data_IF_578665489385
#
_entry.id   IF_578665489385
#
_cell.length_a   1.000
_cell.length_b   1.000
_cell.length_c   1.000
_cell.angle_alpha   90.00
_cell.angle_beta   90.00
_cell.angle_gamma   90.00
#
_symmetry.space_group_name_H-M   'P 1'
#
loop_
_entity.id
_entity.type
_entity.pdbx_description
1 polymer ?
#
# COMPACT_ATOMS: atom_id res chain seq x y z
N UNK A 1 -22.85 0.71 -12.87
CA UNK A 1 -21.91 1.73 -12.00
C UNK A 1 -20.60 1.49 -11.87
N UNK A 2 -19.36 2.18 -11.93
CA UNK A 2 -18.34 1.82 -11.17
C UNK A 2 -18.28 1.73 -10.01
N UNK A 3 -17.68 0.83 -8.93
CA UNK A 3 -17.12 1.34 -7.80
C UNK A 3 -16.46 2.85 -8.03
N UNK A 4 -17.65 3.87 -7.18
CA UNK A 4 -16.75 5.10 -6.76
C UNK A 4 -15.35 4.91 -5.76
N UNK A 5 -14.19 5.03 -6.23
CA UNK A 5 -13.15 5.52 -5.62
C UNK A 5 -13.48 6.44 -5.14
N UNK A 6 -13.87 6.33 -3.51
CA UNK A 6 -13.86 7.32 -2.36
C UNK A 6 -12.62 8.76 -2.75
N UNK A 7 -12.86 9.83 -2.97
CA UNK A 7 -11.70 11.32 -2.83
C UNK A 7 -10.62 11.02 -1.76
N UNK A 8 -10.97 10.16 -0.74
CA UNK A 8 -9.87 9.88 0.45
C UNK A 8 -9.05 9.00 -0.10
N UNK A 9 -9.29 8.10 -0.60
CA UNK A 9 -8.24 7.25 -1.26
C UNK A 9 -7.17 7.57 -2.05
N UNK A 10 -7.29 8.98 -2.82
CA UNK A 10 -6.54 9.59 -4.09
C UNK A 10 -5.43 10.34 -3.27
N UNK A 11 -5.33 10.43 -1.57
CA UNK A 11 -4.30 11.35 -0.96
C UNK A 11 -3.13 10.45 -0.68
N UNK A 12 -1.94 10.75 -1.04
CA UNK A 12 -1.10 9.50 -0.61
C UNK A 12 -1.25 9.34 0.70
N UNK A 13 -1.09 8.09 1.86
CA UNK A 13 -0.76 8.01 2.83
C UNK A 13 0.03 8.86 3.68
N UNK A 14 0.94 9.09 3.07
CA UNK A 14 2.37 9.98 3.74
C UNK A 14 1.90 11.42 3.97
N UNK A 15 1.03 11.88 3.51
CA UNK A 15 0.30 12.98 3.73
C UNK A 15 -0.52 13.30 5.33
N UNK A 16 -0.82 11.79 5.65
CA UNK A 16 -1.47 11.98 7.19
C UNK A 16 -0.52 11.37 7.95
N UNK A 17 0.90 11.34 7.88
CA UNK A 17 1.54 10.18 8.78
C UNK A 17 1.60 11.81 9.63
N UNK A 18 1.75 11.26 11.06
CA UNK A 18 1.18 12.28 12.23
C UNK A 18 2.64 13.10 12.77
N UNK A 19 4.28 12.75 12.22
CA UNK A 19 4.95 13.58 12.01
C UNK A 19 6.32 12.84 11.03
N UNK A 20 6.07 13.84 9.89
CA UNK A 20 7.45 13.48 8.84
C UNK A 20 8.56 14.22 9.76
N UNK A 21 9.71 13.57 10.34
CA UNK A 21 10.49 14.05 10.80
C UNK A 21 11.82 13.21 10.54
N UNK A 22 12.50 13.69 9.04
CA UNK A 22 13.21 12.86 8.39
C UNK A 22 14.70 12.62 9.21
N UNK A 23 14.53 12.93 10.38
CA UNK A 23 15.71 12.99 11.25
C UNK A 23 15.08 11.06 11.57
N UNK A 24 14.41 10.79 11.30
CA UNK A 24 13.13 10.04 11.85
C UNK A 24 13.36 8.78 11.07
N UNK A 25 14.44 8.38 9.45
CA UNK A 25 14.50 7.70 8.81
C UNK A 25 14.75 6.38 9.78
N UNK A 26 14.42 5.40 10.32
CA UNK A 26 14.84 4.56 11.28
C UNK A 26 14.66 3.25 10.35
N UNK A 27 15.24 2.96 9.73
CA UNK A 27 15.29 1.09 9.33
C UNK A 27 13.89 0.44 10.63
N UNK A 28 12.74 -0.18 10.12
CA UNK A 28 12.39 -0.80 11.03
C UNK A 28 12.80 -2.01 11.34
N UNK A 29 12.99 -2.04 12.32
CA UNK A 29 13.86 -3.91 12.71
C UNK A 29 12.82 -5.10 12.24
N UNK A 30 13.19 -5.57 11.07
CA UNK A 30 12.79 -7.24 11.09
C UNK A 30 13.57 -8.06 11.72
N UNK A 31 14.16 -8.41 12.39
CA UNK A 31 14.45 -9.63 12.98
C UNK A 31 13.65 -9.92 14.38
N UNK A 32 12.52 -11.34 13.82
CA UNK A 32 12.49 -12.79 14.65
C UNK A 32 10.91 -12.81 15.04
N UNK A 33 10.38 -11.61 13.88
CA UNK A 33 8.55 -12.14 14.54
C UNK A 33 7.74 -11.84 12.93
N UNK A 34 7.04 -12.47 13.22
CA UNK A 34 6.19 -12.04 12.04
C UNK A 34 5.98 -10.22 11.37
N UNK A 35 5.48 -10.18 10.32
CA UNK A 35 5.24 -8.95 9.80
C UNK A 35 3.73 -8.17 11.08
N UNK A 36 3.49 -9.11 11.63
CA UNK A 36 2.01 -8.70 12.27
C UNK A 36 2.40 -8.17 13.73
N UNK A 37 3.43 -8.67 14.36
CA UNK A 37 4.18 -8.69 15.33
C UNK A 37 5.59 -8.12 15.48
N UNK A 38 6.20 -7.66 14.09
CA UNK A 38 7.15 -6.75 14.41
C UNK A 38 6.98 -5.56 13.32
N UNK A 39 7.78 -4.86 12.37
CA UNK A 39 7.46 -3.54 11.63
C UNK A 39 5.75 -3.29 10.72
N UNK A 40 5.10 -4.56 10.65
CA UNK A 40 3.74 -3.97 10.47
C UNK A 40 3.04 -3.18 11.53
N UNK A 41 3.09 -3.84 12.34
CA UNK A 41 3.08 -3.08 13.85
C UNK A 41 2.98 -1.87 13.96
N UNK A 42 4.43 -1.85 14.27
CA UNK A 42 5.33 -0.47 14.30
C UNK A 42 4.83 0.69 13.85
N UNK A 43 4.88 -0.05 12.06
CA UNK A 43 4.17 1.27 10.81
C UNK A 43 2.47 1.60 11.20
N UNK A 44 1.58 0.49 11.84
CA UNK A 44 0.61 0.95 12.23
C UNK A 44 0.40 1.93 13.42
N UNK A 45 1.35 1.41 14.56
CA UNK A 45 1.72 3.00 15.36
C UNK A 45 2.30 4.25 14.92
N UNK A 46 3.46 4.28 14.22
CA UNK A 46 3.76 5.29 13.87
C UNK A 46 3.33 6.06 12.88
N UNK A 47 2.28 5.77 12.21
CA UNK A 47 1.25 6.15 11.19
C UNK A 47 -0.24 6.77 11.43
N UNK A 48 -0.58 5.77 12.21
CA UNK A 48 -1.85 5.79 12.57
C UNK A 48 -2.90 5.08 11.19
N UNK A 49 -1.79 4.22 10.19
CA UNK A 49 -2.41 3.81 9.05
C UNK A 49 -3.79 2.86 9.70
N UNK A 50 -4.75 2.57 9.61
CA UNK A 50 -5.90 1.83 9.82
C UNK A 50 -6.46 0.72 8.62
N UNK A 51 -6.11 0.87 7.40
CA UNK A 51 -6.54 0.10 6.69
C UNK A 51 -5.52 0.32 5.20
N UNK A 52 -6.08 -0.70 4.32
CA UNK A 52 -5.06 -0.84 3.30
C UNK A 52 -4.85 0.91 2.52
N UNK A 53 -3.45 1.13 1.94
CA UNK A 53 -3.16 2.35 1.26
C UNK A 53 -4.04 2.12 -0.10
N UNK A 54 -4.32 1.07 -0.99
CA UNK A 54 -4.18 1.01 -2.43
C UNK A 54 -6.01 0.76 -2.63
N UNK A 55 -6.97 -0.40 -1.42
CA UNK A 55 -8.15 -0.42 -1.50
C UNK A 55 -9.26 -0.09 -0.29
N UNK A 56 -8.53 1.00 0.36
CA UNK A 56 -9.29 1.58 1.42
C UNK A 56 -9.97 0.43 2.72
N UNK A 57 -10.01 -1.18 2.62
CA UNK A 57 -9.97 -2.13 3.25
C UNK A 57 -9.40 -1.96 4.32
N UNK A 58 -10.17 -1.86 5.72
CA UNK A 58 -10.11 -1.38 7.22
C UNK A 58 -9.47 -3.03 7.69
N UNK A 59 -8.40 -2.81 8.10
CA UNK A 59 -7.65 -3.88 9.18
C UNK A 59 -8.05 -3.99 10.82
N UNK A 60 -8.59 -2.49 11.16
CA UNK A 60 -9.03 -2.63 12.17
C UNK A 60 -10.42 -2.52 12.77
N UNK A 61 -11.39 -2.61 11.96
CA UNK A 61 -12.56 -2.48 11.80
C UNK A 61 -13.94 -3.21 13.67
N UNK A 62 -13.89 -2.56 14.14
CA UNK A 62 -15.04 -3.47 15.14
C UNK A 62 -16.00 -4.23 15.28
N UNK A 63 -16.58 -4.08 13.55
CA UNK A 63 -17.96 -4.46 13.57
C UNK A 63 -18.10 -5.84 12.62
N UNK A 64 -17.30 -6.34 12.31
CA UNK A 64 -17.19 -8.01 11.48
C UNK A 64 -15.77 -8.40 10.92
N UNK A 65 -15.51 -9.90 11.34
CA UNK A 65 -14.42 -10.63 10.55
C UNK A 65 -12.84 -9.96 10.37
N UNK A 66 -12.76 -9.11 11.17
CA UNK A 66 -11.54 -8.18 11.15
C UNK A 66 -10.22 -9.17 11.23
N UNK A 67 -10.35 -10.03 12.01
CA UNK A 67 -9.24 -11.36 12.10
C UNK A 67 -8.78 -11.95 10.57
N UNK A 68 -9.75 -11.54 10.12
CA UNK A 68 -9.16 -12.28 8.18
C UNK A 68 -8.72 -10.94 7.57
N UNK A 69 -9.24 -9.94 8.02
CA UNK A 69 -8.58 -8.59 7.18
C UNK A 69 -7.00 -8.46 7.94
N UNK A 70 -6.70 -8.08 8.88
CA UNK A 70 -5.75 -8.53 9.83
C UNK A 70 -4.87 -9.69 9.29
N UNK A 71 -5.06 -10.60 8.97
CA UNK A 71 -4.49 -11.80 8.65
C UNK A 71 -3.71 -11.42 7.15
N UNK A 72 -4.43 -10.77 6.32
CA UNK A 72 -4.20 -10.28 5.01
C UNK A 72 -3.39 -9.06 4.59
N UNK A 73 -3.02 -8.30 5.73
CA UNK A 73 -2.53 -7.30 6.08
C UNK A 73 -1.13 -7.45 5.59
N UNK A 74 -0.11 -6.64 4.83
CA UNK A 74 0.89 -6.61 4.64
C UNK A 74 1.37 -4.94 4.44
N UNK A 75 3.06 -4.99 4.30
CA UNK A 75 3.56 -4.01 4.25
C UNK A 75 4.20 -3.60 2.80
N UNK A 76 3.93 -2.53 1.86
CA UNK A 76 4.14 -2.39 0.35
C UNK A 76 5.58 -1.32 0.68
N UNK A 77 6.38 -1.76 0.11
CA UNK A 77 8.11 -0.71 -0.43
C UNK A 77 6.93 0.18 -1.59
N UNK A 78 6.44 1.35 -1.45
CA UNK A 78 6.10 2.27 -2.65
C UNK A 78 6.97 1.98 -3.79
N UNK A 79 7.97 2.44 -3.41
CA UNK A 79 9.72 2.53 -4.29
C UNK A 79 9.81 0.91 -3.74
N UNK A 80 10.27 0.12 -4.95
CA UNK A 80 10.37 -1.23 -4.55
C UNK A 80 11.79 -1.06 -4.45
N UNK A 81 12.30 -2.18 -3.54
CA UNK A 81 13.55 -2.53 -3.31
C UNK A 81 14.30 -3.03 -4.79
N UNK A 82 14.08 -3.56 -5.06
CA UNK A 82 15.30 -4.00 -6.85
C UNK A 82 15.43 -2.33 -7.53
N UNK A 83 14.32 -1.56 -7.48
CA UNK A 83 14.29 -0.36 -8.09
C UNK A 83 15.39 0.49 -7.54
N UNK A 84 15.19 0.40 -6.35
CA UNK A 84 16.04 1.31 -5.04
C UNK A 84 17.59 0.86 -5.32
N UNK A 85 17.70 -0.48 -5.32
CA UNK A 85 19.17 -0.73 -5.56
C UNK A 85 19.31 -0.69 -6.90
N UNK A 86 18.81 -0.93 -7.78
CA UNK A 86 19.07 -0.53 -9.12
C UNK A 86 19.62 1.01 -9.38
N UNK A 87 18.94 1.88 -8.44
CA UNK A 87 19.08 3.95 -8.43
C UNK A 87 19.80 3.67 -7.56
N UNK A 88 20.86 2.56 -6.61
CA UNK A 88 21.73 3.21 -6.02
C UNK A 88 20.97 4.22 -4.77
N UNK A 89 19.89 4.09 -3.96
CA UNK A 89 19.51 5.24 -3.41
C UNK A 89 20.28 4.04 -2.04
N UNK A 90 20.02 5.28 -1.35
CA UNK A 90 21.06 4.95 0.07
C UNK A 90 20.07 4.22 1.03
N UNK A 91 20.04 3.00 1.96
CA UNK A 91 19.32 1.97 2.61
C UNK A 91 18.73 3.31 3.47
N UNK A 92 19.04 3.43 3.98
CA UNK A 92 18.72 4.30 5.20
C UNK A 92 17.08 5.01 4.75
N UNK A 93 17.75 5.63 3.39
CA UNK A 93 16.31 6.07 2.79
C UNK A 93 14.81 5.29 2.19
N UNK A 94 15.52 4.30 1.38
CA UNK A 94 14.65 3.31 0.84
C UNK A 94 13.79 2.37 1.69
N UNK A 95 14.53 2.07 3.03
CA UNK A 95 14.16 0.94 4.07
C UNK A 95 12.85 2.05 5.27
N UNK A 96 13.47 3.60 5.17
CA UNK A 96 12.66 4.09 5.55
C UNK A 96 10.81 3.75 5.96
N UNK A 97 10.10 4.23 6.52
CA UNK A 97 9.20 4.48 7.29
C UNK A 97 8.06 5.43 6.14
N UNK A 98 8.61 6.15 5.64
CA UNK A 98 8.54 7.16 4.58
C UNK A 98 8.21 6.59 3.21
N UNK A 99 8.73 5.21 2.88
CA UNK A 99 8.79 4.40 1.87
C UNK A 99 7.86 3.24 2.01
N UNK A 100 7.31 2.86 3.47
CA UNK A 100 5.93 2.29 3.20
C UNK A 100 5.01 2.44 3.81
N UNK A 101 4.10 1.31 3.16
CA UNK A 101 2.52 1.88 2.98
C UNK A 101 2.49 0.15 3.81
N UNK A 102 0.89 0.37 4.79
CA UNK A 102 -0.26 -0.94 4.97
C UNK A 102 -0.96 -0.86 3.40
N UNK A 103 -0.89 -2.37 3.78
CA UNK A 103 -1.48 -2.61 2.51
C UNK A 103 -2.12 -4.06 2.18
N UNK A 104 -3.40 -4.49 1.68
CA UNK A 104 -3.77 -5.79 1.77
C UNK A 104 -2.90 -6.33 0.85
N UNK A 105 -2.60 -8.31 1.29
CA UNK A 105 -2.11 -9.21 0.47
C UNK A 105 -1.94 -8.76 -1.12
N UNK A 106 -3.16 -9.00 -1.20
CA UNK A 106 -3.69 -8.88 -2.54
C UNK A 106 -3.20 -7.50 -3.75
N UNK A 107 -3.12 -6.48 -3.31
CA UNK A 107 -3.15 -5.26 -3.54
C UNK A 107 -1.16 -5.31 -3.57
N UNK A 108 -0.81 -5.78 -2.59
CA UNK A 108 0.95 -5.99 -2.81
C UNK A 108 1.35 -7.02 -3.73
N UNK A 109 1.05 -7.97 -3.87
CA UNK A 109 0.86 -8.69 -5.02
C UNK A 109 0.42 -8.27 -6.68
N UNK A 110 -0.42 -7.53 -6.59
CA UNK A 110 -0.78 -6.95 -7.78
C UNK A 110 0.75 -5.61 -8.15
N UNK A 111 0.76 -4.96 -7.19
CA UNK A 111 2.30 -3.81 -7.26
C UNK A 111 3.50 -4.30 -7.79
N UNK A 112 4.22 -5.45 -6.70
CA UNK A 112 4.70 -6.73 -7.37
C UNK A 112 4.90 -7.21 -8.49
N UNK A 113 4.38 -7.26 -9.07
CA UNK A 113 4.47 -7.83 -10.48
C UNK A 113 4.32 -7.36 -11.56
N UNK A 114 3.73 -5.90 -11.68
CA UNK A 114 4.14 -4.81 -12.90
C UNK A 114 5.44 -4.48 -12.88
N UNK A 115 5.90 -4.35 -13.80
CA UNK A 115 7.53 -4.01 -13.84
C UNK A 115 7.37 -2.37 -14.07
N UNK A 116 7.03 -1.68 -13.07
CA UNK A 116 7.18 -0.28 -12.55
C UNK A 116 7.82 0.30 -13.68
N UNK A 117 7.11 0.92 -14.69
CA UNK A 117 7.57 1.78 -15.82
C UNK A 117 7.74 3.18 -15.37
N UNK A 118 7.64 3.82 -14.15
CA UNK A 118 7.94 5.23 -13.78
C UNK A 118 9.61 5.75 -14.53
N UNK A 119 9.25 6.47 -14.92
CA UNK A 119 10.88 7.09 -15.84
C UNK A 119 11.56 7.31 -14.66
N UNK A 120 12.66 6.33 -14.55
CA UNK A 120 13.95 7.36 -13.72
C UNK A 120 14.63 8.17 -14.29
N UNK A 121 14.60 9.66 -13.25
CA UNK A 121 15.50 10.94 -13.37
C UNK A 121 16.88 10.32 -12.99
N UNK A 122 18.13 10.34 -13.49
CA UNK A 122 19.09 9.84 -12.41
C UNK A 122 19.41 11.14 -11.47
N UNK A 123 18.93 12.45 -12.00
CA UNK A 123 19.78 13.70 -11.40
C UNK A 123 18.57 13.68 -10.23
N UNK A 124 17.60 12.94 -9.50
CA UNK A 124 16.15 12.92 -8.78
C UNK A 124 16.44 12.38 -7.67
N UNK A 125 17.44 11.67 -7.24
CA UNK A 125 18.12 10.63 -6.27
C UNK A 125 18.51 11.09 -5.12
N UNK A 126 19.54 11.94 -5.36
CA UNK A 126 20.97 12.43 -4.08
C UNK A 126 19.85 12.74 -2.72
N UNK A 127 18.65 13.17 -2.73
CA UNK A 127 18.15 13.99 -1.42
C UNK A 127 16.97 13.16 -0.79
N UNK A 128 16.99 13.29 0.29
CA UNK A 128 15.16 13.05 1.03
C UNK A 128 14.01 13.42 0.24
N UNK A 129 14.36 14.79 -0.13
CA UNK A 129 12.84 15.25 -1.04
C UNK A 129 13.03 14.72 -2.17
N UNK A 130 14.06 14.34 -3.36
CA UNK A 130 14.31 14.06 -4.03
C UNK A 130 13.19 12.78 -4.41
N UNK A 131 13.62 11.89 -3.38
CA UNK A 131 13.27 10.47 -3.02
C UNK A 131 12.05 10.47 -2.90
N UNK A 132 11.52 11.39 -2.28
CA UNK A 132 9.83 11.74 -1.44
C UNK A 132 8.97 12.05 -2.79
N UNK A 133 9.04 12.81 -3.66
CA UNK A 133 8.43 13.19 -4.32
C UNK A 133 8.14 12.12 -5.69
N UNK A 134 9.81 11.50 -5.88
CA UNK A 134 9.48 10.15 -7.14
C UNK A 134 8.57 9.06 -6.06
N UNK A 135 8.91 8.76 -4.71
CA UNK A 135 7.91 8.10 -4.25
C UNK A 135 6.11 8.70 -4.16
N UNK A 136 5.77 9.44 -4.17
CA UNK A 136 4.72 10.25 -4.61
C UNK A 136 4.04 9.50 -6.23
N UNK A 137 4.95 10.13 -6.92
CA UNK A 137 4.52 9.55 -8.38
C UNK A 137 4.67 7.88 -8.59
N UNK A 138 5.48 7.11 -7.42
CA UNK A 138 5.14 5.76 -7.72
C UNK A 138 3.97 5.23 -7.15
N UNK A 139 4.06 6.33 -5.99
CA UNK A 139 2.57 5.73 -5.29
C UNK A 139 1.42 5.77 -6.14
N UNK A 140 1.26 6.96 -6.54
CA UNK A 140 -0.06 7.37 -8.04
C UNK A 140 0.24 6.15 -9.11
N UNK A 141 1.30 6.26 -9.54
CA UNK A 141 1.03 4.98 -10.20
C UNK A 141 0.35 3.85 -10.44
N UNK A 142 0.83 3.42 -8.69
CA UNK A 142 0.97 1.81 -8.15
C UNK A 142 -0.89 1.84 -7.91
N UNK A 143 -0.94 3.26 -7.32
CA UNK A 143 -2.76 2.83 -7.18
C UNK A 143 -4.00 2.74 -7.93
N UNK A 144 -3.05 3.92 -9.12
CA UNK A 144 -4.12 3.27 -10.64
C UNK A 144 -4.12 2.12 -10.81
N UNK A 145 -2.90 1.46 -11.12
CA UNK A 145 -2.70 0.24 -11.67
C UNK A 145 -3.54 -0.83 -10.65
N UNK A 146 -3.24 -0.64 -9.25
CA UNK A 146 -3.95 -1.85 -8.51
C UNK A 146 -5.72 -1.49 -8.54
N UNK A 147 -5.67 -0.50 -9.02
CA UNK A 147 -7.44 -0.10 -8.70
C UNK A 147 -8.01 -0.38 -10.55
N UNK A 148 -7.17 -0.19 -11.54
CA UNK A 148 -7.88 -0.92 -12.45
C UNK A 148 -7.60 -2.75 -12.48
N UNK A 149 -6.72 -3.15 -12.10
CA UNK A 149 -6.83 -4.52 -11.38
C UNK A 149 -7.89 -5.16 -11.01
N UNK A 150 -8.25 -4.16 -9.53
CA UNK A 150 -9.22 -4.74 -8.87
C UNK A 150 -10.60 -4.45 -9.52
N UNK A 151 -10.82 -3.59 -9.98
CA UNK A 151 -11.88 -2.90 -10.97
C UNK A 151 -12.77 -4.74 -12.07
N UNK A 152 -10.93 -4.84 -12.82
CA UNK A 152 -11.28 -6.25 -13.48
C UNK A 152 -11.84 -7.49 -12.93
N UNK A 153 -11.10 -7.53 -11.85
CA UNK A 153 -11.52 -8.74 -10.47
C UNK A 153 -12.58 -8.88 -10.37
N UNK A 154 -13.28 -7.45 -10.18
CA UNK A 154 -14.57 -7.76 -9.07
C UNK A 154 -15.35 -7.81 -10.42
N UNK A 155 -15.36 -7.46 -11.25
CA UNK A 155 -16.23 -7.81 -12.60
C UNK A 155 -15.93 -8.95 -12.88
N UNK A 156 -14.85 -9.54 -12.73
CA UNK A 156 -14.60 -11.20 -12.65
C UNK A 156 -15.02 -12.12 -11.75
N UNK A 157 -15.08 -11.52 -10.47
CA UNK A 157 -15.73 -12.04 -9.40
C UNK A 157 -17.49 -12.35 -9.56
N UNK A 158 -18.33 -10.89 -9.90
CA UNK A 158 -19.45 -10.69 -10.25
C UNK A 158 -20.01 -12.07 -10.97
N UNK A 159 -19.58 -11.94 -11.90
CA UNK A 159 -19.73 -13.02 -13.01
C UNK A 159 -19.66 -14.49 -12.93
N UNK A 160 -18.97 -14.69 -11.86
CA UNK A 160 -18.60 -16.32 -11.31
C UNK A 160 -19.34 -16.29 -10.01
N UNK A 161 -20.36 -14.91 -9.11
CA UNK A 161 -21.09 -15.61 -7.99
C UNK A 161 -22.51 -15.43 -8.56
N UNK A 162 -23.14 -16.28 -8.91
CA UNK A 162 -24.84 -16.23 -9.01
C UNK A 162 -25.17 -15.07 -8.06
N UNK A 163 -25.94 -14.43 -8.31
CA UNK A 163 -27.04 -13.33 -7.76
C UNK A 163 -27.55 -14.79 -7.17
N UNK A 164 -27.79 -14.57 -5.65
CA UNK A 164 -28.75 -15.36 -4.68
C UNK A 164 -30.06 -14.97 -5.20
N UNK A 165 -30.83 -16.20 -5.88
CA UNK A 165 -31.79 -16.81 -6.29
C UNK A 165 -33.02 -15.97 -5.33
N UNK A 166 -33.40 -14.73 -6.33
CA UNK A 166 -34.80 -13.95 -5.66
C UNK A 166 -35.69 -15.31 -5.71
N UNK A 167 -35.78 -15.68 -4.56
CA UNK A 167 -36.69 -16.45 -3.57
C UNK A 167 -38.09 -15.62 -3.89
N UNK A 168 -38.56 -16.07 -4.67
CA UNK A 168 -39.84 -15.05 -4.85
C UNK A 168 -40.60 -15.41 -3.32
N UNK A 169 -40.47 -13.95 -2.60
CA UNK A 169 -41.17 -13.96 -1.68
C UNK A 169 -42.95 -14.01 -1.50
N UNK A 170 -43.66 -15.16 -1.55
CA UNK A 170 -44.94 -15.11 -1.58
C UNK A 170 -45.29 -14.22 -0.53
#
# INVERSE_FOLDING_TARGET
>A
MGPQISSHLLSDPLDHYPVLDLSKLKSLNTNQKTFRESYGLELYRQTGQTGCAYCGISFVDSNSNNFTHWLMMSVDHVVPRKTALLLSIDQNIWDSILNLVLCCRSCNDYGNRDRQKVPYQPEVVNSPEAFLHWRRDTFRYRFQKISEKRAHDLGTYQFWVPLPDSTDSD
#
